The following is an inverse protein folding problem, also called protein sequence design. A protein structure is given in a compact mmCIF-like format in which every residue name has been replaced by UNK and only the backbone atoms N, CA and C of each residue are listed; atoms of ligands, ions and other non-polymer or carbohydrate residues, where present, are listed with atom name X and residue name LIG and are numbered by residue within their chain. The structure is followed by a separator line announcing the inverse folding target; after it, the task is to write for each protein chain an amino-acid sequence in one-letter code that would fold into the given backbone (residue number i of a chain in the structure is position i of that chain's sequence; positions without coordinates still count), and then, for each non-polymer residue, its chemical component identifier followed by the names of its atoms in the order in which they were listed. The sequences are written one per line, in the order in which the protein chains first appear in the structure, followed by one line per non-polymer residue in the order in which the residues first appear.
data_IF_790824550655
#
_entry.id   IF_790824550655
#
_cell.length_a   1.000
_cell.length_b   1.000
_cell.length_c   1.000
_cell.angle_alpha   90.00
_cell.angle_beta   90.00
_cell.angle_gamma   90.00
#
_symmetry.space_group_name_H-M   'P 1'
#
loop_
_entity.id
_entity.type
_entity.pdbx_description
1 polymer ?
#
# COMPACT_ATOMS: atom_id res chain seq x y z
N UNK A 1 -14.56 -0.48 30.43
CA UNK A 1 -13.66 -0.74 31.04
C UNK A 1 -12.25 -0.59 29.96
N UNK A 2 -12.88 -0.52 28.74
CA UNK A 2 -11.73 -0.37 27.69
C UNK A 2 -11.59 1.16 27.53
N UNK A 3 -12.37 2.22 27.72
CA UNK A 3 -12.27 3.65 27.63
C UNK A 3 -11.51 4.19 28.69
N UNK A 4 -11.09 3.75 29.55
CA UNK A 4 -10.52 4.21 30.81
C UNK A 4 -8.63 4.15 30.57
N UNK A 5 -8.18 3.17 30.43
CA UNK A 5 -7.05 2.45 29.40
C UNK A 5 -7.13 3.04 28.29
N UNK A 6 -7.60 3.60 27.64
CA UNK A 6 -7.03 4.38 26.05
C UNK A 6 -6.31 5.41 26.47
N UNK A 7 -6.28 6.64 27.42
CA UNK A 7 -5.09 7.88 27.66
C UNK A 7 -3.99 7.04 28.11
N UNK A 8 -4.30 6.28 29.00
CA UNK A 8 -2.97 5.76 29.39
C UNK A 8 -2.09 4.37 28.73
N UNK A 9 -2.78 3.91 27.71
CA UNK A 9 -2.25 3.43 26.51
C UNK A 9 -1.26 4.19 25.50
N UNK A 10 -2.01 5.90 25.10
CA UNK A 10 -1.64 6.89 24.40
C UNK A 10 -0.41 7.00 24.92
N UNK A 11 -0.95 7.60 26.44
CA UNK A 11 1.01 7.56 26.96
C UNK A 11 1.30 7.47 26.88
N UNK A 12 1.55 5.59 27.03
CA UNK A 12 3.08 4.95 27.37
C UNK A 12 3.60 4.73 25.48
N UNK A 13 2.32 4.33 25.20
CA UNK A 13 2.95 4.32 23.39
C UNK A 13 3.48 5.69 22.85
N UNK A 14 3.26 6.88 23.35
CA UNK A 14 3.70 7.55 22.69
C UNK A 14 5.13 8.39 23.27
N UNK A 15 5.48 7.50 24.54
CA UNK A 15 7.05 7.65 25.54
C UNK A 15 7.67 6.54 25.12
N UNK A 16 7.65 5.93 24.48
CA UNK A 16 7.84 4.19 24.02
C UNK A 16 8.18 3.45 25.33
N UNK A 17 6.88 3.64 26.30
CA UNK A 17 6.70 2.85 27.31
C UNK A 17 6.83 1.46 27.18
N UNK A 18 7.69 0.50 26.15
CA UNK A 18 7.30 -0.81 26.23
C UNK A 18 6.87 -1.51 27.12
N UNK A 19 7.23 -1.37 28.57
CA UNK A 19 7.43 -2.47 29.83
C UNK A 19 5.78 -1.97 30.36
N UNK A 20 5.80 -0.45 30.71
CA UNK A 20 4.33 -0.44 30.50
C UNK A 20 2.92 -0.90 30.36
N UNK A 21 2.97 -1.04 28.87
CA UNK A 21 2.18 -1.59 27.37
C UNK A 21 2.29 -2.86 28.13
N UNK A 22 3.79 -3.85 28.06
CA UNK A 22 3.56 -5.19 28.23
C UNK A 22 3.30 -5.63 29.74
N UNK A 23 2.99 -4.87 31.00
CA UNK A 23 2.36 -4.88 31.88
C UNK A 23 0.54 -4.91 31.25
N UNK A 24 0.56 -3.95 30.77
CA UNK A 24 -1.34 -4.66 30.28
C UNK A 24 -1.72 -4.78 29.63
N UNK A 25 -0.64 -5.45 28.91
CA UNK A 25 -1.20 -6.54 27.95
C UNK A 25 -1.30 -7.90 28.65
N UNK A 26 0.03 -7.90 29.54
CA UNK A 26 -0.39 -9.34 30.93
C UNK A 26 -1.23 -9.74 31.35
N UNK A 27 -1.59 -7.97 31.70
CA UNK A 27 -2.99 -8.05 32.59
C UNK A 27 -4.47 -8.13 32.18
N UNK A 28 -4.52 -7.29 31.13
CA UNK A 28 -5.84 -7.19 29.97
C UNK A 28 -5.08 -7.81 28.43
N UNK A 29 -5.31 -9.80 28.25
CA UNK A 29 -4.89 -9.98 26.91
C UNK A 29 -5.87 -9.73 26.52
N UNK A 30 -7.53 -9.45 26.49
CA UNK A 30 -8.69 -9.35 25.84
C UNK A 30 -8.83 -8.11 24.94
N UNK A 31 -7.77 -7.30 24.81
CA UNK A 31 -7.87 -5.80 24.81
C UNK A 31 -7.23 -5.91 23.30
N UNK A 32 -7.63 -6.34 22.06
CA UNK A 32 -7.20 -6.58 20.98
C UNK A 32 -7.19 -5.35 20.24
N UNK A 33 -7.37 -4.07 20.73
CA UNK A 33 -7.20 -2.89 20.21
C UNK A 33 -5.58 -2.04 20.71
N UNK A 34 -4.96 -3.40 21.89
CA UNK A 34 -3.64 -2.95 22.47
C UNK A 34 -2.44 -3.05 21.60
N UNK A 35 -2.55 -4.15 20.13
CA UNK A 35 -1.57 -4.09 19.48
C UNK A 35 -1.33 -2.76 18.60
N UNK A 36 -2.39 -1.70 18.56
CA UNK A 36 -2.05 -0.84 17.92
C UNK A 36 -0.75 0.39 18.81
N UNK A 37 -1.41 0.37 20.12
CA UNK A 37 -0.21 0.82 21.16
C UNK A 37 1.04 0.08 21.05
N UNK A 38 0.87 -1.03 21.25
CA UNK A 38 2.70 -2.10 21.58
C UNK A 38 3.20 -1.55 20.54
N UNK A 39 3.02 -1.84 19.08
CA UNK A 39 3.92 -1.85 18.22
C UNK A 39 4.59 -0.16 17.73
N UNK A 40 3.29 0.92 18.68
CA UNK A 40 3.79 2.52 18.39
C UNK A 40 4.62 2.62 19.49
N UNK A 41 4.99 1.72 20.67
CA UNK A 41 6.02 2.05 21.74
C UNK A 41 7.44 1.26 21.21
N UNK A 42 7.57 0.28 21.05
CA UNK A 42 8.71 -0.39 20.20
C UNK A 42 9.27 0.69 19.32
N UNK A 43 8.49 0.94 18.12
CA UNK A 43 8.76 2.20 17.02
C UNK A 43 9.31 3.49 17.90
N UNK A 44 8.07 4.08 18.34
CA UNK A 44 8.92 5.21 19.36
C UNK A 44 10.51 5.13 20.06
N UNK A 45 10.11 3.96 20.82
CA UNK A 45 11.63 3.80 21.38
C UNK A 45 12.64 3.15 20.29
N UNK A 46 12.58 3.37 19.54
CA UNK A 46 13.72 2.77 18.27
C UNK A 46 14.04 1.41 19.06
N UNK A 47 13.19 0.44 19.61
CA UNK A 47 13.56 -0.96 19.82
C UNK A 47 13.07 -1.81 19.15
N UNK A 48 13.55 -1.89 17.23
CA UNK A 48 12.67 -2.42 16.35
C UNK A 48 13.64 -4.11 16.68
N UNK A 49 14.53 -4.23 17.09
CA UNK A 49 14.93 -5.87 17.15
C UNK A 49 14.37 -6.33 18.10
N UNK A 50 13.31 -6.03 18.91
CA UNK A 50 12.96 -6.04 20.00
C UNK A 50 11.32 -6.89 19.50
N UNK A 51 11.22 -6.00 18.44
CA UNK A 51 9.62 -5.73 18.03
C UNK A 51 9.48 -7.21 16.86
N UNK A 52 10.77 -6.97 15.85
CA UNK A 52 10.85 -8.16 15.25
C UNK A 52 11.17 -9.89 16.63
N UNK A 53 11.96 -9.61 17.02
CA UNK A 53 12.11 -10.96 18.26
C UNK A 53 10.56 -11.19 18.21
N UNK A 54 9.90 -10.34 19.50
CA UNK A 54 8.27 -10.63 19.97
C UNK A 54 7.61 -11.20 18.56
N UNK A 55 7.57 -11.06 17.29
CA UNK A 55 6.84 -11.23 15.95
C UNK A 55 7.61 -12.89 15.71
N UNK A 56 9.39 -13.25 15.71
CA UNK A 56 9.40 -14.49 15.42
C UNK A 56 9.27 -15.66 16.65
N UNK A 57 9.34 -15.32 17.79
CA UNK A 57 9.59 -15.95 19.10
C UNK A 57 8.21 -17.17 19.22
N UNK A 58 6.97 -16.70 18.61
CA UNK A 58 6.02 -17.74 19.18
C UNK A 58 4.77 -16.73 17.73
N UNK A 59 4.63 -17.76 16.71
CA UNK A 59 4.35 -16.81 15.62
C UNK A 59 2.94 -16.74 15.93
N UNK A 60 2.37 -17.73 16.32
CA UNK A 60 1.09 -17.13 16.95
C UNK A 60 0.56 -16.15 17.08
N UNK A 61 1.28 -15.81 18.41
CA UNK A 61 1.28 -14.74 19.63
C UNK A 61 2.16 -13.55 18.61
N UNK A 62 3.06 -13.46 17.94
CA UNK A 62 3.35 -12.21 16.73
C UNK A 62 2.48 -12.28 15.84
N UNK A 63 1.63 -13.17 15.54
CA UNK A 63 0.45 -13.11 14.29
C UNK A 63 -0.34 -11.72 15.09
N UNK A 64 -0.63 -12.52 16.61
CA UNK A 64 -1.83 -11.79 16.95
C UNK A 64 -1.67 -10.00 17.31
N UNK A 65 -0.39 -9.89 17.68
CA UNK A 65 0.48 -8.12 17.37
C UNK A 65 0.85 -8.12 16.49
N UNK A 66 0.89 -8.74 15.28
CA UNK A 66 1.26 -8.11 13.60
C UNK A 66 0.59 -6.59 13.64
N UNK A 67 1.56 -5.74 13.24
CA UNK A 67 1.25 -4.49 12.55
C UNK A 67 1.91 -4.17 11.10
N UNK A 68 1.30 -4.24 9.76
CA UNK A 68 1.82 -3.95 8.73
C UNK A 68 2.32 -3.03 8.92
N UNK A 69 2.43 -1.80 9.24
CA UNK A 69 2.67 -0.52 9.32
C UNK A 69 3.87 -0.21 10.17
N UNK A 70 4.05 -1.20 11.39
CA UNK A 70 5.46 -1.47 12.17
C UNK A 70 6.67 -2.28 11.57
N UNK A 71 5.84 -3.38 10.46
CA UNK A 71 6.68 -4.17 9.89
C UNK A 71 7.44 -3.14 9.01
N UNK A 72 6.73 -2.73 8.20
CA UNK A 72 7.15 -1.54 7.21
C UNK A 72 8.24 -0.72 7.65
N UNK A 73 8.54 -0.35 8.95
CA UNK A 73 9.24 0.30 9.53
C UNK A 73 10.48 -0.22 10.07
N UNK A 74 10.25 -2.02 10.29
CA UNK A 74 11.23 -2.51 10.56
C UNK A 74 12.31 -2.75 9.20
N UNK A 75 11.44 -3.66 8.18
CA UNK A 75 12.13 -3.38 6.66
C UNK A 75 13.01 -2.30 6.12
N UNK A 76 12.84 -0.87 6.95
CA UNK A 76 13.77 0.22 6.39
C UNK A 76 14.81 0.24 7.24
N UNK A 77 14.91 -0.94 7.92
CA UNK A 77 16.54 -0.96 8.88
C UNK A 77 17.43 -2.29 8.46
N UNK A 78 18.38 -1.40 7.72
CA UNK A 78 18.87 -2.80 6.56
C UNK A 78 19.51 -3.86 7.26
N UNK A 79 19.80 -3.37 8.77
CA UNK A 79 20.54 -4.73 9.42
C UNK A 79 19.29 -5.75 10.04
N UNK A 80 18.17 -5.31 9.61
CA UNK A 80 17.05 -5.99 10.40
C UNK A 80 16.38 -6.63 8.51
N UNK A 81 16.59 -6.12 7.63
CA UNK A 81 15.61 -6.54 6.42
C UNK A 81 15.45 -8.03 6.48
N UNK A 82 16.85 -8.80 6.01
CA UNK A 82 16.37 -10.00 5.82
C UNK A 82 16.10 -10.93 6.65
N UNK A 83 16.11 -10.87 8.15
CA UNK A 83 15.71 -11.67 8.89
C UNK A 83 13.98 -11.03 8.71
N UNK A 84 13.53 -9.46 8.44
CA UNK A 84 12.15 -9.46 8.35
C UNK A 84 11.60 -10.28 7.40
N UNK A 85 11.96 -10.65 6.12
CA UNK A 85 12.01 -10.84 4.98
C UNK A 85 11.67 -12.26 5.05
N UNK A 86 12.66 -12.99 6.19
CA UNK A 86 12.49 -14.63 6.14
C UNK A 86 11.77 -14.68 7.21
N UNK A 87 11.28 -13.74 8.11
CA UNK A 87 10.32 -14.17 9.02
C UNK A 87 8.90 -14.02 8.19
N UNK A 88 8.62 -12.98 7.48
CA UNK A 88 7.72 -13.22 6.12
C UNK A 88 7.15 -14.49 5.48
N UNK A 89 8.27 -15.10 5.49
CA UNK A 89 8.10 -15.94 4.33
C UNK A 89 7.93 -17.10 5.50
N UNK A 90 8.11 -17.71 6.67
CA UNK A 90 7.44 -18.13 7.86
C UNK A 90 6.33 -18.76 7.90
N UNK A 91 5.79 -16.88 8.59
CA UNK A 91 4.58 -16.87 8.46
C UNK A 91 3.63 -17.09 7.33
N UNK A 92 3.73 -17.30 5.96
CA UNK A 92 3.04 -17.40 4.84
C UNK A 92 3.22 -19.05 4.56
N UNK A 93 4.68 -19.82 5.28
CA UNK A 93 4.53 -21.18 5.00
C UNK A 93 3.88 -21.66 6.26
N UNK A 94 3.58 -20.91 7.25
CA UNK A 94 2.73 -21.99 8.75
C UNK A 94 1.26 -22.09 7.95
N UNK A 95 1.20 -20.11 7.48
CA UNK A 95 -0.36 -19.86 7.24
C UNK A 95 -1.02 -19.40 6.24
N UNK A 96 -1.20 -20.24 5.22
CA UNK A 96 -1.16 -19.60 4.04
C UNK A 96 -2.44 -18.15 3.77
N UNK A 97 -3.31 -18.32 4.76
CA UNK A 97 -4.33 -16.87 4.77
C UNK A 97 -3.59 -15.59 5.45
N UNK A 98 -2.47 -16.32 6.08
CA UNK A 98 -1.77 -14.41 6.48
C UNK A 98 -0.47 -14.15 5.80
N UNK A 99 -1.11 -13.44 4.96
CA UNK A 99 -0.14 -12.79 3.95
C UNK A 99 0.22 -11.25 3.99
N UNK A 100 -0.52 -11.04 4.92
CA UNK A 100 0.01 -9.46 5.61
C UNK A 100 1.59 -9.03 5.55
N UNK A 101 2.28 -10.13 6.20
CA UNK A 101 4.14 -10.20 6.17
C UNK A 101 4.55 -9.84 4.73
N UNK A 102 3.95 -11.14 3.81
CA UNK A 102 4.59 -11.01 2.64
C UNK A 102 3.87 -9.69 2.00
N UNK A 103 2.80 -9.43 2.26
CA UNK A 103 2.56 -8.10 1.08
C UNK A 103 2.73 -6.74 1.62
N UNK A 104 3.76 -7.02 3.20
CA UNK A 104 4.41 -5.37 3.61
C UNK A 104 5.89 -5.97 2.47
N UNK A 105 6.81 -6.99 2.71
CA UNK A 105 7.40 -7.13 1.68
C UNK A 105 7.48 -6.51 0.41
N UNK A 106 6.44 -6.98 0.08
CA UNK A 106 6.22 -6.53 -1.48
C UNK A 106 6.02 -5.28 -1.48
N UNK A 107 5.23 -4.36 -0.87
CA UNK A 107 5.02 -3.20 -0.99
C UNK A 107 6.33 -2.15 -0.57
N UNK A 108 7.26 -2.74 0.33
CA UNK A 108 8.72 -2.49 0.29
C UNK A 108 9.65 -2.20 -0.50
N UNK A 109 9.71 -3.77 -1.08
CA UNK A 109 10.13 -3.13 -2.44
C UNK A 109 9.84 -2.50 -3.55
N UNK A 110 8.49 -2.35 -3.88
CA UNK A 110 8.02 -1.61 -4.58
C UNK A 110 8.03 -0.14 -4.47
N UNK A 111 8.18 0.21 -3.08
CA UNK A 111 8.17 1.94 -2.64
C UNK A 111 9.81 2.22 -2.55
N UNK A 112 10.62 1.15 -2.45
CA UNK A 112 11.84 1.43 -2.66
C UNK A 112 12.96 1.38 -4.03
N UNK A 113 11.89 0.91 -5.12
CA UNK A 113 12.29 0.80 -6.83
C UNK A 113 13.78 -0.56 -6.46
N UNK A 114 12.99 -1.38 -5.62
CA UNK A 114 13.32 -2.75 -5.91
C UNK A 114 12.41 -3.93 -6.91
N UNK A 115 12.16 -2.79 -8.23
CA UNK A 115 10.97 -3.56 -9.23
C UNK A 115 11.61 -5.07 -9.39
N UNK A 116 12.36 -5.69 -9.74
CA UNK A 116 13.02 -6.94 -10.25
C UNK A 116 12.25 -7.93 -8.84
N UNK A 117 13.11 -7.45 -7.90
CA UNK A 117 12.38 -8.12 -6.12
C UNK A 117 11.15 -8.62 -6.27
N UNK A 118 10.11 -6.88 -6.52
CA UNK A 118 9.70 -7.58 -6.15
C UNK A 118 8.21 -8.07 -6.96
N UNK A 119 9.07 -8.36 -8.33
CA UNK A 119 8.16 -9.17 -9.72
C UNK A 119 8.42 -10.67 -8.78
N UNK A 120 9.90 -11.06 -9.05
CA UNK A 120 10.00 -12.15 -8.28
C UNK A 120 9.00 -12.75 -6.70
N UNK A 121 9.02 -11.88 -6.37
CA UNK A 121 7.75 -12.02 -4.78
C UNK A 121 6.83 -12.51 -5.29
N UNK A 122 6.12 -11.63 -6.44
CA UNK A 122 4.48 -11.79 -6.44
C UNK A 122 4.45 -13.02 -7.29
N UNK A 123 5.50 -13.48 -8.11
CA UNK A 123 4.84 -14.75 -9.13
C UNK A 123 5.20 -15.96 -8.05
N UNK A 124 5.93 -15.92 -6.62
CA UNK A 124 5.61 -17.33 -5.63
C UNK A 124 5.10 -16.54 -4.69
N UNK A 125 4.10 -15.64 -4.45
CA UNK A 125 3.66 -15.34 -3.39
C UNK A 125 2.48 -14.63 -3.15
N UNK A 126 1.33 -15.36 -2.88
CA UNK A 126 -0.33 -14.67 -2.96
C UNK A 126 0.02 -13.84 -2.02
N UNK A 127 -0.45 -11.91 -2.56
CA UNK A 127 -0.38 -10.82 -2.30
C UNK A 127 -1.68 -9.63 -2.44
N UNK A 128 -2.07 -9.15 -1.13
CA UNK A 128 -2.77 -8.31 -1.02
C UNK A 128 -2.92 -6.87 -1.75
N UNK A 129 -2.90 -6.82 -3.65
CA UNK A 129 -3.03 -5.88 -4.09
C UNK A 129 -3.61 -4.75 -3.89
N UNK A 130 -4.97 -4.70 -2.97
CA UNK A 130 -5.34 -3.63 -1.98
C UNK A 130 -4.67 -2.36 -1.44
N UNK A 131 -4.11 -3.49 -0.42
CA UNK A 131 -2.97 -2.96 0.67
C UNK A 131 -1.70 -1.89 -0.03
N UNK A 132 -0.90 -3.01 -1.25
CA UNK A 132 -0.37 -2.52 -1.69
C UNK A 132 -0.60 -0.94 -2.88
N UNK A 133 -1.55 -0.93 -3.56
CA UNK A 133 -1.76 -0.09 -4.07
C UNK A 133 -2.16 1.37 -3.56
N UNK A 134 -2.59 1.10 -2.81
CA UNK A 134 -2.84 2.54 -1.83
C UNK A 134 -1.49 3.36 -1.02
N UNK A 135 -0.32 2.36 -0.99
CA UNK A 135 1.17 2.91 -0.29
C UNK A 135 1.67 3.20 -1.59
N UNK A 136 1.91 2.93 -2.52
CA UNK A 136 2.91 2.40 -4.35
C UNK A 136 2.24 3.54 -4.51
N UNK A 137 0.83 3.72 -4.86
CA UNK A 137 0.11 5.22 -5.05
C UNK A 137 0.22 5.96 -4.30
N UNK A 138 0.50 6.17 -3.52
CA UNK A 138 0.52 7.67 -2.45
C UNK A 138 2.17 8.02 -2.59
N UNK A 139 3.31 6.90 -2.74
CA UNK A 139 4.62 7.77 -2.64
C UNK A 139 4.87 7.35 -3.99
N UNK A 140 4.26 6.99 -5.34
CA UNK A 140 4.55 7.22 -6.29
C UNK A 140 3.99 8.81 -7.09
N UNK A 141 2.63 9.27 -6.29
CA UNK A 141 2.57 10.49 -6.81
C UNK A 141 3.56 11.62 -6.23
N UNK A 142 3.80 11.41 -4.51
CA UNK A 142 4.83 12.66 -3.58
C UNK A 142 5.87 12.44 -4.26
N UNK A 143 6.53 11.27 -5.18
CA UNK A 143 7.59 11.17 -5.45
C UNK A 143 7.75 11.52 -7.07
N UNK A 144 6.51 11.37 -7.61
CA UNK A 144 6.08 11.78 -9.09
C UNK A 144 7.12 10.62 -10.11
N UNK A 145 7.14 9.47 -9.25
CA UNK A 145 7.67 8.48 -10.22
C UNK A 145 6.73 7.61 -11.16
N UNK A 146 6.64 7.89 -11.95
CA UNK A 146 6.41 7.42 -13.09
C UNK A 146 6.82 5.87 -13.47
N UNK A 147 8.16 5.52 -13.00
CA UNK A 147 8.35 4.13 -12.95
C UNK A 147 8.08 2.98 -12.33
N UNK A 148 7.49 3.68 -10.43
CA UNK A 148 7.13 3.01 -9.60
C UNK A 148 5.74 2.53 -10.05
N UNK A 149 4.96 3.69 -10.57
CA UNK A 149 3.60 3.72 -11.08
C UNK A 149 3.59 2.52 -12.02
N UNK A 150 4.10 2.62 -13.38
CA UNK A 150 4.34 1.77 -14.55
C UNK A 150 4.58 0.45 -14.02
N UNK A 151 5.64 -0.08 -12.81
CA UNK A 151 5.85 -1.37 -12.31
C UNK A 151 4.55 -1.96 -11.82
N UNK A 152 4.22 -1.39 -10.68
CA UNK A 152 2.90 -1.24 -9.79
C UNK A 152 1.84 -1.66 -10.64
N UNK A 153 1.36 -1.00 -11.98
CA UNK A 153 0.25 -1.53 -12.73
C UNK A 153 0.48 -3.00 -13.61
N UNK A 154 1.65 -2.92 -13.95
CA UNK A 154 1.86 -4.41 -14.28
C UNK A 154 2.25 -5.39 -13.98
N UNK A 155 2.70 -5.27 -12.47
CA UNK A 155 2.68 -6.38 -11.33
C UNK A 155 1.11 -6.95 -11.05
N UNK A 156 -0.10 -5.67 -11.14
CA UNK A 156 -1.52 -6.00 -11.00
C UNK A 156 -2.16 -6.81 -12.29
N UNK A 157 -1.63 -6.57 -12.98
CA UNK A 157 -2.33 -6.79 -14.32
C UNK A 157 -2.89 -7.97 -14.41
N UNK A 158 -2.10 -8.91 -13.74
CA UNK A 158 -2.31 -10.75 -13.32
C UNK A 158 -2.45 -11.01 -12.21
N UNK A 159 -2.63 -10.16 -11.31
CA UNK A 159 -3.47 -11.02 -10.11
C UNK A 159 -4.74 -10.45 -10.05
N UNK A 160 -5.53 -11.43 -9.62
CA UNK A 160 -7.33 -11.28 -9.39
C UNK A 160 -7.10 -10.01 -8.44
N UNK A 161 -7.68 -9.26 -8.68
CA UNK A 161 -8.22 -8.48 -7.86
C UNK A 161 -9.02 -7.11 -8.56
N UNK A 162 -10.07 -6.55 -7.64
CA UNK A 162 -11.06 -5.99 -7.65
C UNK A 162 -10.94 -4.91 -8.95
N UNK A 163 -12.10 -4.64 -9.51
CA UNK A 163 -11.70 -3.53 -10.39
C UNK A 163 -11.75 -2.24 -10.51
N UNK A 164 -11.79 -1.84 -9.31
CA UNK A 164 -11.51 -0.55 -8.71
C UNK A 164 -10.25 -0.17 -7.95
N UNK A 165 -9.14 -1.19 -8.10
CA UNK A 165 -7.82 -1.68 -8.02
C UNK A 165 -6.97 -0.98 -8.96
N UNK A 166 -7.57 -2.09 -9.98
CA UNK A 166 -7.07 -1.75 -11.52
C UNK A 166 -7.11 0.05 -11.58
N UNK A 167 -8.84 0.16 -11.62
CA UNK A 167 -9.05 1.85 -11.65
C UNK A 167 -7.81 2.75 -11.54
N UNK A 168 -7.60 2.55 -10.07
CA UNK A 168 -6.87 3.46 -8.70
C UNK A 168 -5.44 3.51 -9.16
N UNK A 169 -4.96 1.88 -9.89
CA UNK A 169 -3.33 1.94 -10.25
C UNK A 169 -3.64 2.94 -11.99
N UNK A 170 -4.58 2.56 -12.78
CA UNK A 170 -4.39 3.90 -14.56
C UNK A 170 -4.47 4.68 -13.87
N UNK A 171 -5.77 5.30 -13.20
CA UNK A 171 -5.64 6.74 -13.15
C UNK A 171 -4.17 7.45 -12.03
N UNK A 172 -3.69 6.35 -10.96
CA UNK A 172 -2.42 7.28 -10.32
C UNK A 172 -1.55 7.52 -11.44
N UNK A 173 -1.39 6.31 -12.47
CA UNK A 173 -0.18 6.25 -13.29
C UNK A 173 -0.78 8.06 -14.75
N UNK A 174 -2.09 8.08 -14.81
CA UNK A 174 -2.66 9.00 -15.61
C UNK A 174 -2.27 10.36 -15.35
N UNK A 175 -2.26 10.73 -13.56
CA UNK A 175 -2.00 11.58 -13.09
C UNK A 175 -0.72 12.27 -13.32
N UNK A 176 0.39 11.01 -12.82
CA UNK A 176 1.76 11.26 -12.94
C UNK A 176 2.28 11.99 -14.39
N UNK A 177 1.73 11.24 -15.54
CA UNK A 177 1.70 11.07 -16.59
C UNK A 177 1.72 13.09 -17.18
N UNK A 178 0.20 12.93 -16.98
CA UNK A 178 -0.45 14.29 -17.12
C UNK A 178 0.57 15.56 -16.63
N UNK A 179 0.98 15.37 -15.04
CA UNK A 179 1.57 15.97 -14.16
C UNK A 179 3.23 16.27 -14.92
N UNK A 180 3.50 15.21 -15.76
CA UNK A 180 5.00 14.95 -16.34
C UNK A 180 5.44 15.85 -17.87
N UNK A 181 3.80 16.21 -18.29
CA UNK A 181 3.89 16.68 -19.49
C UNK A 181 4.21 15.57 -20.77
N UNK A 182 3.96 14.13 -20.32
CA UNK A 182 4.22 13.58 -21.48
C UNK A 182 2.40 12.31 -21.77
N UNK A 183 2.41 13.49 -21.97
CA UNK A 183 0.47 13.54 -23.12
C UNK A 183 0.28 12.11 -24.14
N UNK A 184 1.77 11.63 -24.63
CA UNK A 184 1.14 10.69 -25.69
C UNK A 184 1.46 9.38 -24.57
N UNK A 185 1.96 9.27 -24.20
CA UNK A 185 2.38 7.98 -22.73
C UNK A 185 0.42 8.27 -22.14
N UNK A 186 0.64 9.61 -21.76
CA UNK A 186 -0.82 9.24 -21.07
C UNK A 186 -2.05 8.87 -21.94
N UNK A 187 -2.11 9.26 -23.05
CA UNK A 187 -3.37 9.19 -24.04
C UNK A 187 -3.28 7.64 -24.60
N UNK A 188 -2.18 6.73 -24.95
CA UNK A 188 -2.28 5.10 -25.22
C UNK A 188 -2.58 4.93 -23.49
N UNK A 189 -2.51 5.16 -22.27
CA UNK A 189 -2.44 4.74 -21.04
C UNK A 189 -4.13 4.77 -20.98
N UNK A 190 -4.76 5.88 -21.76
CA UNK A 190 -6.70 6.17 -21.36
C UNK A 190 -6.86 5.32 -22.40
N UNK A 191 -6.40 4.72 -23.97
CA UNK A 191 -6.91 3.99 -24.66
C UNK A 191 -6.94 2.41 -24.12
N UNK A 192 -5.71 1.81 -23.49
CA UNK A 192 -6.05 0.91 -23.05
C UNK A 192 -6.46 0.53 -21.74
N UNK A 193 -7.01 1.63 -20.79
CA UNK A 193 -7.48 1.53 -20.15
C UNK A 193 -9.70 1.54 -21.28
N UNK A 194 -9.46 2.09 -21.90
CA UNK A 194 -11.05 1.86 -22.18
C UNK A 194 -11.33 0.46 -23.24
N UNK A 195 -10.19 -0.01 -23.57
CA UNK A 195 -10.03 -1.28 -23.81
C UNK A 195 -10.04 -2.76 -23.05
N UNK A 196 -9.91 -2.51 -21.54
CA UNK A 196 -9.75 -2.95 -20.80
C UNK A 196 -10.76 -3.05 -19.96
N UNK A 197 -11.83 -2.19 -20.22
CA UNK A 197 -13.67 -1.99 -19.72
C UNK A 197 -12.83 -1.21 -18.04
N UNK A 198 -11.65 -0.27 -18.01
CA UNK A 198 -11.25 0.47 -16.70
C UNK A 198 -12.10 1.97 -17.00
N UNK A 199 -12.59 2.04 -15.89
CA UNK A 199 -13.53 3.43 -15.96
C UNK A 199 -12.77 4.22 -14.97
N UNK A 200 -12.05 5.08 -16.03
CA UNK A 200 -11.04 6.28 -15.27
C UNK A 200 -11.99 7.90 -15.13
N UNK A 201 -13.37 7.93 -15.59
CA UNK A 201 -14.17 9.01 -15.53
C UNK A 201 -14.48 9.27 -14.29
N UNK A 202 -15.06 8.10 -13.88
CA UNK A 202 -15.65 8.57 -12.52
C UNK A 202 -14.81 9.12 -11.16
N UNK A 203 -13.40 9.31 -11.19
CA UNK A 203 -12.65 9.79 -10.40
C UNK A 203 -11.35 10.56 -10.96
N UNK A 204 -11.10 10.33 -12.51
CA UNK A 204 -10.09 10.95 -12.74
C UNK A 204 -10.48 11.58 -14.30
N UNK A 205 -11.56 12.41 -14.47
CA UNK A 205 -12.32 13.25 -14.71
C UNK A 205 -11.39 14.32 -15.13
N UNK A 206 -11.10 15.33 -14.37
CA UNK A 206 -10.54 16.68 -14.21
C UNK A 206 -9.23 16.09 -15.32
N UNK A 207 -8.30 14.99 -14.40
CA UNK A 207 -7.08 14.62 -15.37
C UNK A 207 -6.95 14.54 -16.35
N UNK A 208 -8.05 14.07 -16.92
CA UNK A 208 -8.61 13.52 -18.49
C UNK A 208 -8.75 14.68 -19.17
N UNK A 209 -9.62 15.85 -18.73
CA UNK A 209 -10.12 16.65 -19.11
C UNK A 209 -8.58 17.76 -19.59
N UNK A 210 -8.19 17.81 -18.46
CA UNK A 210 -6.06 18.19 -19.06
C UNK A 210 -5.79 17.72 -20.15
N UNK A 211 -5.98 16.44 -20.32
CA UNK A 211 -4.98 15.70 -20.95
C UNK A 211 -5.56 16.00 -22.36
N UNK A 212 -6.67 15.94 -22.47
CA UNK A 212 -7.75 16.48 -23.65
C UNK A 212 -7.56 18.06 -23.86
N UNK A 213 -7.08 18.85 -23.33
CA UNK A 213 -6.98 20.28 -23.58
C UNK A 213 -5.65 20.54 -23.70
N UNK A 214 -4.41 19.65 -23.72
CA UNK A 214 -3.34 19.61 -23.39
C UNK A 214 -2.80 19.14 -25.33
N UNK A 215 -3.26 18.19 -25.22
CA UNK A 215 -3.19 17.40 -26.52
C UNK A 215 -4.02 18.32 -27.62
N UNK A 216 -4.99 19.31 -27.79
CA UNK A 216 -5.84 20.26 -28.39
C UNK A 216 -4.52 21.28 -28.48
N UNK A 217 -4.04 21.76 -27.44
CA UNK A 217 -3.24 22.97 -27.65
C UNK A 217 -2.14 22.81 -28.57
N UNK A 218 -1.24 21.11 -28.31
CA UNK A 218 -0.22 20.79 -29.53
C UNK A 218 -1.05 20.47 -30.97
N UNK A 219 -2.26 20.38 -30.84
CA UNK A 219 -2.59 20.21 -32.46
C UNK A 219 -2.93 19.20 -32.44
N UNK A 220 -2.75 18.16 -31.45
CA UNK A 220 -2.10 16.29 -31.52
C UNK A 220 -3.93 15.81 -31.55
N UNK A 221 -4.30 14.65 -31.95
CA UNK A 221 -5.61 14.18 -32.14
C UNK A 221 -5.65 13.24 -31.07
N UNK A 222 -7.00 13.67 -30.63
CA UNK A 222 -7.45 12.86 -28.72
C UNK A 222 -7.88 12.01 -29.22
N UNK A 223 -7.65 10.40 -28.81
CA UNK A 223 -7.74 9.29 -29.26
C UNK A 223 -8.58 8.38 -28.04
N UNK A 224 -9.47 9.34 -27.19
CA UNK A 224 -10.15 9.03 -26.63
C UNK A 224 -11.67 9.76 -26.49
N UNK A 225 -12.75 9.35 -26.26
CA UNK A 225 -13.63 9.96 -25.39
C UNK A 225 -13.97 10.32 -23.97
N UNK A 226 -14.81 11.56 -23.18
CA UNK A 226 -14.67 11.99 -22.04
C UNK A 226 -16.46 11.84 -22.29
N UNK A 227 -17.19 11.05 -21.30
CA UNK A 227 -18.57 11.11 -21.35
C UNK A 227 -18.82 12.31 -20.99
N UNK A 228 -20.02 13.14 -21.67
CA UNK A 228 -20.47 14.21 -21.09
C UNK A 228 -21.90 13.71 -19.95
N UNK A 229 -22.13 14.25 -18.60
CA UNK A 229 -22.80 14.00 -17.22
C UNK A 229 -24.31 14.72 -18.32
N UNK A 230 -24.69 13.30 -18.77
CA UNK A 230 -26.49 13.70 -19.19
C UNK A 230 -26.99 13.64 -17.78
N UNK A 231 -27.37 14.91 -17.64
CA UNK A 231 -28.08 15.56 -16.63
C UNK A 231 -29.30 14.80 -17.44
N UNK A 232 -29.96 13.55 -16.69
CA UNK A 232 -30.99 12.82 -16.63
C UNK A 232 -32.01 13.77 -15.66
N UNK A 233 -32.62 15.10 -16.80
CA UNK A 233 -33.70 15.85 -15.56
C UNK A 233 -35.09 14.67 -15.40
N UNK A 234 -35.45 14.63 -14.45
CA UNK A 234 -36.62 13.53 -14.05
C UNK A 234 -37.78 14.80 -14.43
N UNK A 235 -38.55 13.93 -15.58
CA UNK A 235 -39.82 14.11 -15.84
C UNK A 235 -40.71 14.24 -14.50
#
# INVERSE_FOLDING_TARGET
MPKILKPLLEKYSSSGDVDAINEIKKNFPELAFIKNYYSKAYIVSERYEDLLFAYENNLNEGRSIFKMSAFLDILKKPHLEERAISLAKKYKEQDQDFDLPITAVWAHCLTNEHYRKAEEFCKVFSVSAHLVGRMVSKVAREKENVTMAMNYLSAIKDIDCQKKHKENAYGTLLDILVLKEMYDDASLLVVEAQEKDINLEKYYRSTLVMLKNALQRERKNVPFTIQSEDFAVPE
#
